data_IF_751061532052
#
_entry.id   IF_751061532052
#
_cell.length_a   1.000
_cell.length_b   1.000
_cell.length_c   1.000
_cell.angle_alpha   90.00
_cell.angle_beta   90.00
_cell.angle_gamma   90.00
#
_symmetry.space_group_name_H-M   'P 1'
#
loop_
_entity.id
_entity.type
_entity.pdbx_description
1 polymer ?
#
# COMPACT_ATOMS: atom_id res chain seq x y z
N UNK A 1 9.12 11.38 11.00
CA UNK A 1 9.24 10.89 9.84
C UNK A 1 9.88 9.55 9.98
N UNK A 2 9.54 8.13 9.24
CA UNK A 2 9.25 7.14 9.35
C UNK A 2 10.63 6.17 8.17
N UNK A 3 11.47 7.39 7.68
CA UNK A 3 12.34 6.73 7.02
C UNK A 3 13.82 7.31 8.40
N UNK A 4 14.82 5.79 8.04
CA UNK A 4 16.00 6.22 8.45
C UNK A 4 17.36 5.54 8.09
N UNK A 5 18.55 5.75 8.31
CA UNK A 5 19.58 6.02 7.67
C UNK A 5 20.36 4.24 7.62
N UNK A 6 20.08 4.02 8.42
CA UNK A 6 20.21 2.23 8.43
C UNK A 6 19.29 1.28 8.79
N UNK A 7 19.18 0.18 8.46
CA UNK A 7 18.22 -1.00 8.98
C UNK A 7 18.12 -1.21 10.50
N UNK A 8 19.59 -1.16 11.24
CA UNK A 8 19.09 -1.29 12.97
C UNK A 8 18.13 0.03 13.49
N UNK A 9 18.52 1.33 12.77
CA UNK A 9 17.57 2.09 13.58
C UNK A 9 16.41 2.03 13.24
N UNK A 10 15.93 2.21 12.10
CA UNK A 10 14.75 2.06 11.62
C UNK A 10 14.26 0.44 12.47
N UNK A 11 15.17 -0.78 12.76
CA UNK A 11 14.52 -2.13 13.76
C UNK A 11 14.13 -1.26 15.44
N UNK A 12 14.82 -0.40 15.68
CA UNK A 12 14.86 -0.12 17.01
C UNK A 12 13.45 1.17 17.08
N UNK A 13 12.88 1.84 16.41
CA UNK A 13 12.48 2.47 15.97
C UNK A 13 10.90 1.81 16.20
N UNK A 14 10.66 1.09 15.31
CA UNK A 14 9.49 0.08 14.81
C UNK A 14 9.65 -0.79 16.24
N UNK A 15 10.49 -1.35 17.29
CA UNK A 15 10.35 -1.91 18.26
C UNK A 15 9.48 -1.22 19.22
N UNK A 16 10.14 0.47 19.46
CA UNK A 16 9.42 1.27 20.14
C UNK A 16 8.20 1.36 19.87
N UNK A 17 7.84 1.80 18.96
CA UNK A 17 6.41 2.52 18.21
C UNK A 17 5.50 0.96 18.50
N UNK A 18 6.26 -0.28 18.43
CA UNK A 18 4.79 -1.20 18.26
C UNK A 18 4.18 -1.67 19.98
N UNK A 19 5.39 -1.62 20.42
CA UNK A 19 4.71 -1.10 22.20
C UNK A 19 3.46 -0.35 22.24
N UNK A 20 3.38 0.90 21.67
CA UNK A 20 2.28 1.58 21.40
C UNK A 20 1.35 1.21 21.18
N UNK A 21 1.07 0.35 20.16
CA UNK A 21 0.26 -0.24 19.67
C UNK A 21 -0.51 -0.97 20.49
N UNK A 22 -0.84 -0.53 21.73
CA UNK A 22 -1.59 -1.73 22.72
C UNK A 22 -2.94 -2.14 22.37
N UNK A 23 -3.75 -1.32 22.16
CA UNK A 23 -5.62 -1.52 22.17
C UNK A 23 -5.97 -1.49 20.59
N UNK A 24 -6.79 -2.37 20.79
CA UNK A 24 -7.41 -2.67 19.60
C UNK A 24 -8.39 -1.29 19.02
N UNK A 25 -8.89 -0.81 19.15
CA UNK A 25 -8.94 0.57 19.36
C UNK A 25 -8.55 1.29 18.57
N UNK A 26 -7.16 1.06 19.25
CA UNK A 26 -6.03 2.92 18.71
C UNK A 26 -5.66 1.98 17.25
N UNK A 27 -5.38 0.36 17.17
CA UNK A 27 -5.20 0.12 16.12
C UNK A 27 -6.05 -0.17 14.89
N UNK A 28 -7.43 -0.15 15.24
CA UNK A 28 -8.33 0.40 14.52
C UNK A 28 -8.65 1.41 13.70
N UNK A 29 -8.25 2.93 14.45
CA UNK A 29 -8.13 3.88 14.25
C UNK A 29 -6.61 4.41 13.15
N UNK A 30 -5.81 3.71 13.44
CA UNK A 30 -4.58 3.75 12.98
C UNK A 30 -4.67 3.32 11.15
N UNK A 31 -5.41 1.95 11.86
CA UNK A 31 -5.30 1.25 10.12
C UNK A 31 -6.85 1.69 9.56
N UNK A 32 -7.37 2.56 9.97
CA UNK A 32 -8.95 3.89 8.87
C UNK A 32 -7.97 4.76 8.67
N UNK A 33 -6.83 5.02 9.46
CA UNK A 33 -5.91 6.39 8.98
C UNK A 33 -5.09 5.85 7.27
N UNK A 34 -4.11 4.69 7.50
CA UNK A 34 -3.87 4.03 6.76
C UNK A 34 -4.42 4.02 5.31
N UNK A 35 -6.05 3.44 5.41
CA UNK A 35 -6.64 3.47 4.58
C UNK A 35 -7.22 4.21 3.67
N UNK A 36 -7.25 5.66 4.38
CA UNK A 36 -7.81 6.97 3.94
C UNK A 36 -6.74 7.68 3.36
N UNK A 37 -5.69 7.76 3.36
CA UNK A 37 -4.59 7.94 2.80
C UNK A 37 -3.91 7.41 1.53
N UNK A 38 -4.52 5.92 1.95
CA UNK A 38 -3.93 4.98 0.77
C UNK A 38 -4.94 5.44 -0.46
N UNK A 39 -6.42 5.29 -0.07
CA UNK A 39 -7.27 6.07 -1.33
C UNK A 39 -7.45 7.13 -1.93
N UNK A 40 -6.57 8.22 -0.64
CA UNK A 40 -6.54 9.40 -1.43
C UNK A 40 -4.84 9.78 -2.03
N UNK A 41 -4.19 8.97 -2.20
CA UNK A 41 -2.88 9.11 -2.63
C UNK A 41 -2.80 7.81 -3.96
N UNK A 42 -3.77 7.57 -3.59
CA UNK A 42 -3.76 5.63 -4.87
C UNK A 42 -3.17 6.31 -6.26
N UNK A 43 -3.31 7.42 -6.93
CA UNK A 43 -2.54 7.74 -8.29
C UNK A 43 -1.52 7.85 -8.19
N UNK A 44 -1.34 9.13 -7.60
CA UNK A 44 0.15 9.47 -7.39
C UNK A 44 1.10 8.86 -7.19
N UNK A 45 0.80 7.22 -6.13
CA UNK A 45 1.79 6.05 -6.10
C UNK A 45 1.65 5.26 -7.00
N UNK A 46 0.61 5.11 -7.84
CA UNK A 46 0.70 4.41 -9.23
C UNK A 46 1.41 4.98 -10.58
N UNK A 47 1.75 6.41 -10.34
CA UNK A 47 2.35 7.35 -11.18
C UNK A 47 3.80 7.05 -11.00
N UNK A 48 3.92 7.05 -9.50
CA UNK A 48 5.75 6.93 -9.08
C UNK A 48 5.94 5.73 -9.34
N UNK A 49 5.23 4.45 -8.94
CA UNK A 49 5.94 3.25 -9.07
C UNK A 49 5.83 2.49 -10.64
N UNK A 50 4.92 3.31 -11.63
CA UNK A 50 5.25 2.83 -13.29
C UNK A 50 6.69 3.67 -14.09
N UNK A 51 6.67 5.11 -13.14
CA UNK A 51 7.98 6.46 -13.18
C UNK A 51 9.23 5.16 -12.91
N UNK A 52 8.92 4.63 -11.56
CA UNK A 52 10.87 4.66 -11.14
C UNK A 52 10.95 3.28 -12.28
N UNK A 53 9.94 1.95 -11.92
CA UNK A 53 10.31 0.82 -12.18
C UNK A 53 10.29 0.52 -14.03
N UNK A 54 9.30 1.60 -14.75
CA UNK A 54 8.97 0.84 -16.00
C UNK A 54 7.71 -0.16 -15.91
N UNK A 55 7.02 -0.92 -14.99
CA UNK A 55 6.32 -2.11 -15.26
C UNK A 55 4.69 -1.96 -15.13
N UNK A 56 3.96 -2.42 -15.88
CA UNK A 56 2.86 -2.43 -15.76
C UNK A 56 1.87 -1.14 -16.31
N UNK A 57 0.82 -0.93 -16.10
CA UNK A 57 -0.03 0.24 -15.94
C UNK A 57 -0.59 1.18 -15.02
N UNK A 58 -0.38 2.07 -14.87
CA UNK A 58 -0.90 3.32 -14.13
C UNK A 58 -2.35 2.61 -13.23
N UNK A 59 -3.15 2.82 -14.59
CA UNK A 59 -5.00 2.36 -14.36
C UNK A 59 -4.51 0.53 -13.04
N UNK A 60 -4.30 -0.30 -13.81
CA UNK A 60 -3.50 -1.59 -13.23
C UNK A 60 -3.27 -1.24 -11.53
N UNK A 61 -2.37 -0.31 -11.04
CA UNK A 61 -1.46 -0.06 -10.07
C UNK A 61 -2.82 0.73 -9.41
N UNK A 62 -3.69 1.84 -9.99
CA UNK A 62 -4.48 2.66 -8.93
C UNK A 62 -5.56 1.59 -8.75
N UNK A 63 -5.99 0.62 -9.01
CA UNK A 63 -7.17 -0.20 -8.88
C UNK A 63 -6.34 -1.13 -7.87
N UNK A 64 -5.50 -1.38 -8.04
CA UNK A 64 -4.59 -2.45 -6.80
C UNK A 64 -4.60 -1.73 -5.46
N UNK A 65 -4.03 -0.08 -5.50
CA UNK A 65 -4.06 0.57 -4.34
C UNK A 65 -5.13 1.02 -4.15
N UNK A 66 -6.64 1.15 -4.73
CA UNK A 66 -7.55 1.61 -3.98
C UNK A 66 -8.53 0.49 -3.54
N UNK A 67 -8.21 -0.80 -4.46
CA UNK A 67 -8.57 -2.41 -3.45
C UNK A 67 -8.22 -2.66 -2.26
N UNK A 68 -6.79 -2.40 -2.14
CA UNK A 68 -6.29 -2.65 -0.86
C UNK A 68 -6.76 -1.66 0.17
N UNK A 69 -6.51 -0.37 -0.38
CA UNK A 69 -7.23 0.85 0.89
C UNK A 69 -8.42 0.13 1.16
N UNK A 70 -9.50 -0.35 0.23
CA UNK A 70 -10.73 -0.92 1.06
C UNK A 70 -10.70 -1.58 1.90
N UNK A 71 -9.76 -2.82 1.59
CA UNK A 71 -9.49 -3.61 2.67
C UNK A 71 -10.51 -5.11 1.57
N UNK A 72 -10.23 -5.05 0.20
CA UNK A 72 -10.86 -6.08 -0.41
C UNK A 72 -9.83 -6.90 -0.68
N UNK A 73 -9.91 -8.40 0.78
CA UNK A 73 -9.20 -9.28 0.64
C UNK A 73 -8.99 -9.43 -1.03
N UNK A 74 -7.41 -9.93 -1.32
CA UNK A 74 -6.99 -10.41 -2.39
C UNK A 74 -7.84 -11.54 -3.16
N UNK A 75 -8.74 -11.28 -3.38
CA UNK A 75 -9.22 -12.08 -4.40
C UNK A 75 -9.54 -11.72 -5.70
N UNK A 76 -8.24 -12.34 -6.90
CA UNK A 76 -8.40 -12.51 -7.94
C UNK A 76 -8.11 -11.04 -9.14
N UNK A 77 -6.96 -9.99 -8.89
CA UNK A 77 -7.20 -9.84 -10.41
C UNK A 77 -6.81 -11.18 -11.69
N UNK A 78 -7.86 -11.89 -11.56
CA UNK A 78 -7.95 -12.94 -12.98
C UNK A 78 -8.85 -13.10 -13.37
N UNK A 79 -9.70 -12.02 -13.88
CA UNK A 79 -10.57 -11.50 -15.15
C UNK A 79 -10.05 -10.36 -15.85
N UNK A 80 -8.76 -10.73 -16.66
CA UNK A 80 -8.91 -9.57 -18.17
C UNK A 80 -8.79 -11.31 -19.36
N UNK A 81 -9.96 -11.61 -19.49
CA UNK A 81 -9.62 -12.47 -20.72
C UNK A 81 -8.65 -11.53 -21.85
N UNK A 82 -8.00 -12.00 -22.42
CA UNK A 82 -7.55 -12.46 -24.19
C UNK A 82 -7.16 -11.21 -24.83
N UNK A 83 -6.35 -10.79 -25.28
CA UNK A 83 -5.50 -10.77 -26.92
C UNK A 83 -4.10 -10.61 -26.49
N UNK A 84 -3.67 -12.09 -26.85
CA UNK A 84 -2.46 -12.08 -27.95
C UNK A 84 -2.56 -13.16 -28.37
N UNK A 85 -3.04 -13.23 -29.55
CA UNK A 85 -2.46 -14.20 -31.19
C UNK A 85 -2.88 -13.32 -31.93
N UNK A 86 -1.64 -12.97 -31.91
CA UNK A 86 -1.08 -13.24 -33.51
C UNK A 86 0.71 -13.18 -33.61
#
# INVERSE_FOLDING_TARGET
>A
MGVFASLDDAVAAATVAQQGLKRVAMRQQVIQAIREAGEKYARELAELAVTETGMGRVEDKFAKNVAQARGHAGRGVSDSAGAHRR
#
